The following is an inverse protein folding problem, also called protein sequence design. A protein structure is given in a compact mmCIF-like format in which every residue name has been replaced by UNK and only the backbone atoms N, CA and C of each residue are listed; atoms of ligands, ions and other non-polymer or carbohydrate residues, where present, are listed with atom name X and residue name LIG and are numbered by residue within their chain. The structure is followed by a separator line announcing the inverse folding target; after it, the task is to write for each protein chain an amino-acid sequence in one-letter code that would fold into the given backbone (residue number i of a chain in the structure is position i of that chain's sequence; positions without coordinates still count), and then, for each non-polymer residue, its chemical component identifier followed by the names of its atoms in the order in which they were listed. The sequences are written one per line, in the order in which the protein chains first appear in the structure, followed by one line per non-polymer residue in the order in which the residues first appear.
data_IF_348038804366
#
_entry.id   IF_348038804366
#
_cell.length_a   1.000
_cell.length_b   1.000
_cell.length_c   1.000
_cell.angle_alpha   90.00
_cell.angle_beta   90.00
_cell.angle_gamma   90.00
#
_symmetry.space_group_name_H-M   'P 1'
#
loop_
_entity.id
_entity.type
_entity.pdbx_description
1 polymer ?
#
# COMPACT_ATOMS: atom_id res chain seq x y z
N UNK A 1 38.74 -24.28 28.83
CA UNK A 1 38.95 -23.80 27.28
C UNK A 1 37.40 -22.51 27.51
N UNK A 2 37.42 -21.12 28.03
CA UNK A 2 36.47 -20.41 27.34
C UNK A 2 36.27 -20.02 26.12
N UNK A 3 35.26 -20.78 25.41
CA UNK A 3 34.85 -20.52 23.93
C UNK A 3 33.87 -18.69 24.11
N UNK A 4 34.88 -18.13 23.35
CA UNK A 4 34.30 -16.47 23.56
C UNK A 4 34.05 -16.31 22.26
N UNK A 5 32.45 -16.44 22.73
CA UNK A 5 31.44 -16.16 21.93
C UNK A 5 31.44 -14.70 21.04
N UNK A 6 31.53 -15.04 19.34
CA UNK A 6 31.33 -13.70 18.82
C UNK A 6 29.70 -13.37 18.34
N UNK A 7 29.42 -12.34 18.06
CA UNK A 7 28.53 -11.98 17.77
C UNK A 7 28.25 -11.49 16.26
N UNK A 8 27.50 -11.49 15.17
CA UNK A 8 27.62 -10.94 13.95
C UNK A 8 27.27 -9.66 13.70
N UNK A 9 28.04 -7.98 14.20
CA UNK A 9 27.00 -7.19 13.36
C UNK A 9 26.60 -6.83 12.70
N UNK A 10 25.37 -6.51 12.33
CA UNK A 10 24.82 -6.17 11.44
C UNK A 10 24.53 -4.26 11.18
N UNK A 11 25.05 -4.22 10.02
CA UNK A 11 25.21 -3.11 9.47
C UNK A 11 23.97 -3.20 8.45
N UNK A 12 22.82 -2.31 9.09
CA UNK A 12 21.63 -1.70 7.99
C UNK A 12 21.73 -0.97 7.18
N UNK A 13 22.48 -0.20 7.15
CA UNK A 13 22.68 1.00 6.02
C UNK A 13 23.13 0.32 4.90
N UNK A 14 23.88 -0.73 4.66
CA UNK A 14 24.13 -1.56 3.24
C UNK A 14 23.81 -2.98 3.24
N UNK A 15 23.69 -2.87 1.55
CA UNK A 15 23.37 -4.00 1.27
C UNK A 15 22.12 -4.03 -0.10
N UNK A 16 21.44 -5.27 0.20
CA UNK A 16 20.31 -5.30 -1.16
C UNK A 16 18.97 -5.19 -0.96
N UNK A 17 18.25 -4.14 -1.38
CA UNK A 17 16.78 -3.95 -0.53
C UNK A 17 15.51 -4.17 -1.65
N UNK A 18 14.57 -4.79 -1.36
CA UNK A 18 13.91 -5.23 -1.71
C UNK A 18 12.41 -4.69 -1.23
N UNK A 19 11.98 -3.85 -1.92
CA UNK A 19 10.34 -2.92 -1.14
C UNK A 19 10.74 -3.07 0.95
N UNK A 20 12.18 -2.50 0.70
CA UNK A 20 12.47 -1.86 2.23
C UNK A 20 13.18 -0.46 2.07
N UNK A 21 13.40 0.38 2.77
CA UNK A 21 14.28 1.51 2.91
C UNK A 21 14.93 1.82 4.32
N UNK A 22 16.20 2.04 4.91
CA UNK A 22 16.75 2.09 5.76
C UNK A 22 16.38 3.59 6.27
N UNK A 23 15.61 4.50 7.20
CA UNK A 23 15.11 5.16 7.90
C UNK A 23 15.44 5.46 9.19
N UNK A 24 15.27 6.87 9.31
CA UNK A 24 15.66 6.96 11.32
C UNK A 24 16.21 5.50 12.22
N UNK A 25 17.33 5.44 11.17
CA UNK A 25 17.98 4.00 12.11
C UNK A 25 17.29 2.93 12.41
N UNK A 26 16.26 3.01 11.07
CA UNK A 26 16.02 1.41 11.09
C UNK A 26 15.16 0.84 10.06
N UNK A 27 15.11 -0.65 9.57
CA UNK A 27 14.56 -0.61 8.19
C UNK A 27 12.92 -0.83 8.40
N UNK A 28 12.33 0.42 6.94
CA UNK A 28 10.77 0.54 6.73
C UNK A 28 10.39 -0.02 5.79
N UNK A 29 9.21 -0.65 5.29
CA UNK A 29 8.58 -0.81 4.44
C UNK A 29 8.43 0.06 3.45
N UNK A 30 8.49 0.32 2.35
CA UNK A 30 7.98 1.29 1.42
C UNK A 30 6.70 2.09 1.54
N UNK A 31 6.29 3.26 1.54
CA UNK A 31 5.07 3.82 1.57
C UNK A 31 4.28 3.54 -0.09
N UNK A 32 3.25 3.32 0.01
CA UNK A 32 2.38 3.07 -1.19
C UNK A 32 1.55 3.93 -1.18
N UNK A 33 0.77 4.57 -0.41
CA UNK A 33 -0.16 5.88 -0.34
C UNK A 33 -0.11 6.62 0.76
N UNK A 34 -0.81 6.97 1.02
CA UNK A 34 -1.81 7.77 1.90
C UNK A 34 -2.99 7.68 2.45
N UNK A 35 -3.63 7.49 3.08
CA UNK A 35 -4.84 7.29 3.42
C UNK A 35 -5.57 8.43 3.75
N UNK A 36 -7.44 8.52 3.40
CA UNK A 36 -7.41 10.00 3.84
C UNK A 36 -7.67 10.66 5.29
N UNK A 37 -6.58 9.35 6.31
CA UNK A 37 -6.97 10.35 7.56
C UNK A 37 -5.70 10.85 7.11
N UNK A 38 -4.59 10.80 6.75
CA UNK A 38 -3.05 10.93 6.39
C UNK A 38 -2.23 10.04 7.43
N UNK A 39 -2.38 8.44 7.12
CA UNK A 39 -2.03 7.50 7.63
C UNK A 39 -1.20 7.21 6.39
N UNK A 40 -0.15 6.80 6.51
CA UNK A 40 1.13 6.17 5.31
C UNK A 40 0.15 5.00 5.41
N UNK A 41 0.10 4.56 4.19
CA UNK A 41 0.16 2.96 3.72
C UNK A 41 1.00 2.25 3.03
N UNK A 42 1.51 1.10 3.82
CA UNK A 42 3.09 0.36 3.53
C UNK A 42 2.68 -0.85 2.46
N UNK A 43 3.51 -1.29 1.45
CA UNK A 43 3.58 -2.86 1.33
C UNK A 43 3.63 -3.30 2.08
N UNK A 44 2.77 -4.70 1.81
CA UNK A 44 2.86 -5.76 2.47
C UNK A 44 3.87 -6.44 3.39
N UNK A 45 4.96 -6.97 2.35
CA UNK A 45 6.12 -7.33 2.83
C UNK A 45 7.10 -6.71 2.12
N UNK A 46 8.59 -6.72 2.84
CA UNK A 46 10.15 -6.50 2.43
C UNK A 46 11.06 -7.42 2.65
N UNK A 47 12.12 -6.98 1.74
CA UNK A 47 12.97 -8.64 2.11
C UNK A 47 14.87 -7.13 2.45
N UNK A 48 15.39 -7.68 3.10
CA UNK A 48 16.75 -6.62 3.26
C UNK A 48 17.75 -7.76 3.47
N UNK A 49 19.06 -7.94 2.31
CA UNK A 49 19.71 -8.72 2.21
C UNK A 49 21.35 -7.93 2.76
N UNK A 50 22.08 -8.25 3.66
CA UNK A 50 23.18 -8.15 4.03
C UNK A 50 24.49 -8.22 2.55
N UNK A 51 25.50 -7.49 2.80
CA UNK A 51 26.61 -7.72 2.08
C UNK A 51 27.36 -9.51 2.65
N UNK A 52 28.07 -9.75 2.20
CA UNK A 52 28.99 -11.23 2.53
C UNK A 52 29.63 -10.41 3.67
N UNK A 53 29.64 -11.14 4.94
CA UNK A 53 30.70 -10.50 6.26
C UNK A 53 31.43 -11.82 6.08
N UNK A 54 32.93 -11.64 6.30
CA UNK A 54 33.89 -12.34 6.21
C UNK A 54 34.28 -12.61 7.75
N UNK A 55 34.47 -14.19 7.98
CA UNK A 55 34.55 -14.79 9.24
C UNK A 55 35.89 -15.01 9.31
N UNK A 56 36.84 -14.35 10.45
CA UNK A 56 37.94 -14.04 10.46
C UNK A 56 38.49 -15.87 10.88
N UNK A 57 37.72 -16.12 12.06
CA UNK A 57 38.89 -17.22 12.76
C UNK A 57 37.59 -18.54 13.16
N UNK A 58 38.39 -19.50 12.26
CA UNK A 58 37.85 -21.20 12.49
C UNK A 58 37.92 -21.38 14.01
N UNK A 59 38.12 -20.87 15.00
CA UNK A 59 37.93 -21.21 16.52
C UNK A 59 36.62 -21.07 17.10
N UNK A 60 35.71 -19.85 16.64
CA UNK A 60 34.64 -19.46 17.40
C UNK A 60 34.06 -18.81 16.80
N UNK A 61 32.89 -20.39 16.39
CA UNK A 61 32.10 -20.04 15.25
C UNK A 61 30.84 -18.76 15.77
N UNK A 62 30.36 -18.43 14.99
CA UNK A 62 29.30 -16.99 15.55
C UNK A 62 28.25 -18.09 16.11
N UNK A 63 28.03 -17.99 17.13
CA UNK A 63 26.34 -18.41 17.86
C UNK A 63 25.51 -17.40 17.78
N UNK A 64 25.65 -16.56 17.58
CA UNK A 64 24.34 -15.45 17.86
C UNK A 64 24.74 -14.32 16.87
N UNK A 65 23.20 -13.80 16.08
CA UNK A 65 23.24 -12.46 15.65
C UNK A 65 22.97 -11.46 17.09
N UNK A 66 23.71 -10.80 17.17
CA UNK A 66 24.07 -9.20 18.47
C UNK A 66 22.45 -8.65 17.95
N UNK A 67 21.53 -8.35 18.25
CA UNK A 67 20.18 -7.58 18.04
C UNK A 67 19.50 -7.17 18.84
N UNK A 68 19.77 -5.72 19.31
CA UNK A 68 18.97 -4.76 19.61
C UNK A 68 17.59 -4.89 18.92
N UNK A 69 16.38 -5.48 19.12
CA UNK A 69 14.91 -5.38 18.04
C UNK A 69 13.96 -4.77 18.57
N UNK A 70 13.79 -3.67 18.34
CA UNK A 70 12.94 -2.17 18.91
C UNK A 70 12.12 -2.34 17.57
N UNK A 71 10.88 -3.21 17.54
CA UNK A 71 9.43 -3.35 16.34
C UNK A 71 9.10 -2.09 17.20
N UNK A 72 8.54 -0.86 16.25
CA UNK A 72 7.94 -0.12 16.17
C UNK A 72 6.57 -0.34 15.71
N UNK A 73 5.38 -0.20 15.75
CA UNK A 73 4.06 -0.54 15.48
C UNK A 73 4.04 -2.21 16.05
N UNK A 74 2.98 -2.66 14.96
CA UNK A 74 2.39 -4.39 14.89
C UNK A 74 2.84 -4.91 14.24
N UNK A 75 4.10 -5.04 13.53
CA UNK A 75 4.85 -5.29 12.21
C UNK A 75 5.43 -6.62 12.59
N UNK A 76 5.36 -7.74 11.92
CA UNK A 76 6.57 -8.70 12.27
C UNK A 76 7.38 -8.72 11.32
N UNK A 77 8.50 -9.85 11.60
CA UNK A 77 9.77 -9.76 10.99
C UNK A 77 10.48 -11.17 11.25
N UNK A 78 11.15 -11.23 9.71
CA UNK A 78 11.86 -12.82 10.17
C UNK A 78 13.39 -12.61 10.36
N UNK A 79 14.36 -13.22 10.61
CA UNK A 79 15.96 -13.17 10.12
C UNK A 79 16.21 -14.63 9.76
N UNK A 80 16.94 -14.66 8.81
CA UNK A 80 17.67 -15.83 8.15
C UNK A 80 19.21 -15.65 8.50
N UNK A 81 19.53 -17.05 8.07
CA UNK A 81 21.11 -17.03 7.67
C UNK A 81 21.60 -17.81 6.81
N UNK A 82 22.91 -17.51 6.30
CA UNK A 82 23.26 -18.23 5.19
C UNK A 82 24.80 -18.25 5.38
N UNK A 83 25.54 -19.26 4.78
CA UNK A 83 26.93 -19.37 5.25
C UNK A 83 27.79 -20.17 4.19
N UNK A 84 28.87 -19.39 3.69
CA UNK A 84 29.71 -20.14 2.17
C UNK A 84 30.96 -20.12 2.98
N UNK A 85 31.47 -20.94 1.79
CA UNK A 85 33.12 -20.95 2.37
C UNK A 85 33.71 -20.08 1.14
N UNK A 86 33.34 -19.76 0.13
CA UNK A 86 33.92 -19.33 -0.95
C UNK A 86 33.50 -17.88 -1.40
N UNK A 87 31.88 -17.38 -0.75
CA UNK A 87 31.23 -16.52 -1.49
C UNK A 87 30.09 -16.76 -2.62
N UNK A 88 30.67 -17.75 -3.41
CA UNK A 88 29.76 -18.21 -4.09
C UNK A 88 28.58 -19.50 -4.24
N UNK A 89 29.13 -20.44 -3.54
CA UNK A 89 28.63 -21.52 -2.76
C UNK A 89 27.95 -21.00 -1.38
N UNK A 90 26.21 -20.50 -1.75
CA UNK A 90 25.51 -20.28 -0.43
C UNK A 90 24.59 -21.79 0.08
N UNK A 91 24.68 -21.72 1.30
CA UNK A 91 24.17 -22.95 2.13
C UNK A 91 22.54 -21.89 1.84
N UNK A 92 21.44 -23.01 1.96
CA UNK A 92 19.96 -22.72 2.25
C UNK A 92 19.63 -21.62 2.90
N UNK A 93 18.98 -21.12 3.76
CA UNK A 93 18.64 -19.80 4.27
C UNK A 93 17.86 -20.64 5.46
N UNK A 94 18.71 -20.22 6.50
CA UNK A 94 18.01 -20.80 8.23
C UNK A 94 16.96 -19.90 8.42
N UNK A 95 16.63 -20.13 9.37
CA UNK A 95 15.67 -18.80 10.41
C UNK A 95 16.62 -19.21 11.68
N UNK A 96 16.61 -17.93 12.08
CA UNK A 96 17.73 -18.25 13.09
C UNK A 96 16.56 -18.77 14.74
N UNK A 97 17.40 -18.76 15.48
CA UNK A 97 16.56 -19.01 16.81
C UNK A 97 16.12 -17.93 17.81
N UNK A 98 14.87 -17.09 17.68
CA UNK A 98 14.73 -16.01 18.51
C UNK A 98 14.81 -16.50 20.06
N UNK A 99 14.48 -17.37 20.78
CA UNK A 99 14.78 -17.28 22.18
C UNK A 99 15.86 -16.75 22.24
N UNK A 100 17.14 -17.37 21.73
CA UNK A 100 18.75 -16.61 21.75
C UNK A 100 19.53 -16.51 21.08
N UNK A 101 18.92 -16.10 19.86
CA UNK A 101 19.73 -15.27 19.29
C UNK A 101 19.92 -16.30 18.03
N UNK A 102 20.50 -17.61 18.39
CA UNK A 102 21.29 -18.64 17.71
C UNK A 102 21.19 -18.92 16.31
N UNK A 103 22.17 -18.66 15.86
CA UNK A 103 22.88 -19.18 14.68
C UNK A 103 22.21 -20.67 14.07
N UNK A 104 21.37 -20.97 13.00
CA UNK A 104 21.24 -22.48 12.52
C UNK A 104 21.81 -22.53 11.52
N UNK A 105 22.09 -22.26 10.74
CA UNK A 105 23.32 -22.55 9.82
C UNK A 105 24.68 -22.79 9.66
N UNK A 106 24.68 -23.68 8.90
CA UNK A 106 26.27 -24.08 9.27
C UNK A 106 27.16 -23.33 9.70
N UNK A 107 28.40 -23.35 10.28
CA UNK A 107 29.51 -22.60 10.47
C UNK A 107 30.37 -22.49 9.17
N UNK A 108 30.79 -21.15 8.75
CA UNK A 108 31.74 -21.40 7.68
C UNK A 108 32.44 -19.77 7.34
N UNK A 109 32.91 -19.65 6.14
CA UNK A 109 34.09 -18.54 6.17
C UNK A 109 33.49 -17.22 6.14
N UNK A 110 31.90 -17.43 5.40
CA UNK A 110 31.35 -15.97 5.00
C UNK A 110 29.67 -16.28 5.32
N UNK A 111 29.30 -15.42 5.87
CA UNK A 111 27.86 -15.45 6.50
C UNK A 111 27.15 -14.16 5.71
N UNK A 112 25.89 -14.52 4.89
CA UNK A 112 25.05 -13.47 5.07
C UNK A 112 23.66 -13.33 6.16
N UNK A 113 22.77 -12.47 5.74
CA UNK A 113 21.66 -11.92 6.94
C UNK A 113 20.57 -11.71 5.46
N UNK A 114 19.66 -12.44 5.76
CA UNK A 114 18.32 -12.04 5.62
C UNK A 114 17.24 -11.29 6.46
N UNK A 115 17.10 -10.29 6.40
CA UNK A 115 15.72 -9.84 7.20
C UNK A 115 14.29 -9.37 6.78
N UNK A 116 12.51 -10.10 6.73
CA UNK A 116 12.26 -10.17 6.24
C UNK A 116 11.52 -9.67 7.17
N UNK A 117 10.41 -8.55 6.42
CA UNK A 117 9.47 -7.23 7.21
C UNK A 117 8.14 -7.60 6.63
N UNK A 118 7.03 -7.82 7.79
CA UNK A 118 6.30 -8.14 7.09
C UNK A 118 5.11 -6.67 7.83
N UNK A 119 4.09 -6.11 7.13
CA UNK A 119 3.30 -5.40 7.84
C UNK A 119 2.06 -5.62 8.18
N UNK A 120 1.43 -5.26 9.67
CA UNK A 120 0.41 -6.11 10.02
C UNK A 120 -0.60 -5.16 9.00
N UNK A 121 -1.86 -5.73 8.70
CA UNK A 121 -2.94 -5.38 8.14
C UNK A 121 -3.93 -4.70 9.12
N UNK A 122 -4.11 -3.09 8.50
CA UNK A 122 -5.51 -2.13 9.01
C UNK A 122 -6.05 -1.85 8.34
N UNK A 123 -7.26 -1.78 8.74
CA UNK A 123 -8.31 -1.04 7.69
C UNK A 123 -7.67 0.30 7.13
N UNK A 124 -7.64 0.28 5.91
CA UNK A 124 -7.65 1.91 5.83
C UNK A 124 -8.67 2.58 4.52
N UNK A 125 -9.00 3.85 4.81
CA UNK A 125 -10.45 4.43 4.43
C UNK A 125 -9.29 5.49 3.19
N UNK A 126 -10.43 4.97 1.35
CA UNK A 126 -10.04 5.52 0.26
C UNK A 126 -11.18 5.86 0.05
N UNK A 127 -11.12 7.12 -0.38
CA UNK A 127 -12.65 8.02 -0.71
C UNK A 127 -11.76 7.97 -2.17
N UNK A 128 -13.25 6.77 -2.64
CA UNK A 128 -12.68 6.74 -4.59
C UNK A 128 -13.53 8.21 -5.19
N UNK A 129 -14.39 8.85 -4.46
CA UNK A 129 -14.56 9.82 -5.43
C UNK A 129 -16.04 10.77 -4.46
N UNK A 130 -15.63 11.99 -4.50
CA UNK A 130 -16.38 13.11 -3.45
C UNK A 130 -17.33 13.53 -4.53
N UNK A 131 -18.73 13.65 -4.36
CA UNK A 131 -19.42 13.95 -5.17
C UNK A 131 -19.96 15.45 -4.94
N UNK A 132 -18.97 16.10 -3.74
CA UNK A 132 -19.41 18.00 -3.30
C UNK A 132 -18.58 18.35 -4.23
N UNK A 133 -17.95 18.45 -4.84
CA UNK A 133 -17.15 19.20 -5.66
C UNK A 133 -18.01 19.54 -7.13
N UNK A 134 -18.60 20.77 -6.95
CA UNK A 134 -19.05 21.52 -8.18
C UNK A 134 -19.07 21.53 -9.43
N UNK A 135 -19.76 20.65 -10.31
CA UNK A 135 -20.09 20.48 -12.03
C UNK A 135 -18.77 19.16 -11.82
N UNK A 136 -18.28 18.61 -10.80
CA UNK A 136 -17.32 17.60 -11.26
C UNK A 136 -17.60 16.81 -12.67
N UNK A 137 -18.81 16.20 -12.37
CA UNK A 137 -19.41 15.22 -13.35
C UNK A 137 -20.51 16.51 -14.26
N UNK A 138 -20.07 16.02 -15.59
CA UNK A 138 -21.00 17.13 -17.09
C UNK A 138 -21.47 15.84 -17.78
N UNK A 139 -22.92 15.77 -17.91
CA UNK A 139 -23.76 14.86 -18.85
C UNK A 139 -25.18 15.50 -18.51
N UNK A 140 -25.51 15.85 -19.71
CA UNK A 140 -27.24 16.13 -20.12
C UNK A 140 -28.32 15.20 -19.39
N UNK A 141 -27.74 14.33 -18.49
CA UNK A 141 -28.83 14.01 -18.19
C UNK A 141 -28.50 14.27 -16.39
N UNK A 142 -27.44 14.68 -16.16
CA UNK A 142 -26.70 14.91 -14.42
C UNK A 142 -27.14 16.30 -13.92
N UNK A 143 -27.37 16.70 -12.71
CA UNK A 143 -27.01 17.35 -12.16
C UNK A 143 -25.88 17.40 -11.30
N UNK A 144 -24.79 18.41 -11.37
CA UNK A 144 -23.50 18.13 -10.66
C UNK A 144 -23.04 19.85 -10.01
N UNK A 145 -23.98 20.54 -10.30
CA UNK A 145 -23.33 21.81 -9.60
C UNK A 145 -23.47 22.51 -8.54
N UNK A 146 -24.21 21.82 -7.64
CA UNK A 146 -24.49 21.76 -5.97
C UNK A 146 -23.87 21.18 -4.93
N UNK A 147 -22.45 20.48 -5.69
CA UNK A 147 -21.82 19.25 -4.94
C UNK A 147 -23.18 18.17 -4.90
N UNK A 148 -23.73 17.77 -5.49
CA UNK A 148 -24.86 16.94 -5.54
C UNK A 148 -24.71 16.44 -6.74
N UNK A 149 -24.44 14.77 -6.57
CA UNK A 149 -24.74 14.05 -7.83
C UNK A 149 -26.16 13.45 -8.15
N UNK A 150 -26.76 14.46 -9.27
CA UNK A 150 -28.44 13.48 -9.20
C UNK A 150 -28.37 13.24 -10.60
N UNK A 151 -30.12 12.78 -11.18
CA UNK A 151 -30.45 12.72 -12.43
C UNK A 151 -31.29 14.18 -12.10
N UNK A 152 -30.82 14.71 -13.59
CA UNK A 152 -32.00 15.77 -14.07
C UNK A 152 -33.57 15.41 -14.00
N UNK A 153 -34.05 16.02 -13.29
CA UNK A 153 -35.58 15.27 -13.05
C UNK A 153 -36.44 16.50 -13.63
N UNK A 154 -36.01 17.76 -13.71
CA UNK A 154 -36.65 18.99 -14.23
C UNK A 154 -35.93 19.31 -15.68
N UNK A 155 -37.28 19.45 -16.79
CA UNK A 155 -36.64 19.75 -17.86
C UNK A 155 -37.45 21.11 -18.59
N UNK A 156 -36.55 22.35 -18.50
CA UNK A 156 -37.75 23.21 -19.10
C UNK A 156 -37.93 23.46 -20.79
N UNK A 157 -39.51 23.76 -20.82
CA UNK A 157 -39.33 23.64 -22.30
C UNK A 157 -40.53 25.01 -22.31
N UNK A 158 -40.05 25.16 -23.37
CA UNK A 158 -40.36 26.99 -23.95
C UNK A 158 -41.24 26.71 -24.86
N UNK A 159 -42.41 27.26 -25.33
CA UNK A 159 -43.80 27.01 -25.65
C UNK A 159 -43.58 27.97 -26.63
N UNK A 160 -44.06 27.74 -27.85
CA UNK A 160 -44.61 28.41 -29.33
C UNK A 160 -45.70 29.38 -28.93
N UNK A 161 -46.24 30.31 -29.05
CA UNK A 161 -46.59 31.66 -29.50
C UNK A 161 -47.96 31.10 -30.03
N UNK A 162 -49.16 30.97 -29.85
CA UNK A 162 -50.17 30.39 -31.32
C UNK A 162 -50.42 31.54 -31.41
N UNK A 163 -50.43 31.90 -32.99
CA UNK A 163 -50.75 33.37 -33.28
C UNK A 163 -52.31 33.07 -34.04
N UNK A 164 -53.11 31.78 -33.97
CA UNK A 164 -54.31 32.27 -34.58
C UNK A 164 -55.37 32.02 -33.30
N UNK A 165 -54.15 32.17 -31.86
CA UNK A 165 -55.45 32.51 -31.10
C UNK A 165 -56.67 34.04 -30.73
N UNK A 166 -57.87 34.15 -30.70
CA UNK A 166 -58.75 34.71 -31.41
C UNK A 166 -59.50 35.43 -30.05
N UNK A 167 -58.88 34.43 -28.36
CA UNK A 167 -59.64 35.21 -27.00
C UNK A 167 -58.42 35.92 -26.81
N UNK A 168 -59.50 36.45 -25.44
CA UNK A 168 -58.39 37.23 -24.35
C UNK A 168 -56.81 36.43 -24.00
N UNK A 169 -56.10 36.95 -24.19
CA UNK A 169 -54.94 36.51 -23.61
C UNK A 169 -53.74 36.28 -24.73
N UNK A 170 -52.81 35.24 -24.37
CA UNK A 170 -52.33 34.25 -24.70
C UNK A 170 -51.66 33.03 -25.15
N UNK A 171 -51.96 32.44 -26.20
CA UNK A 171 -51.61 31.06 -25.48
C UNK A 171 -50.27 30.38 -26.38
N UNK A 172 -49.50 29.55 -25.44
CA UNK A 172 -48.28 29.06 -26.10
C UNK A 172 -48.49 27.59 -25.81
N UNK A 173 -48.08 26.99 -26.76
CA UNK A 173 -48.09 25.62 -26.96
C UNK A 173 -46.64 24.70 -27.02
N UNK A 174 -46.36 23.78 -26.19
CA UNK A 174 -45.67 22.91 -26.18
C UNK A 174 -45.85 21.68 -26.35
N UNK A 175 -45.22 20.63 -27.45
CA UNK A 175 -45.51 19.11 -27.31
C UNK A 175 -44.43 18.68 -26.73
N UNK A 176 -44.65 17.98 -25.63
CA UNK A 176 -43.81 16.39 -25.01
C UNK A 176 -44.10 15.42 -25.80
N UNK A 177 -42.72 15.30 -26.00
CA UNK A 177 -42.37 13.79 -26.58
C UNK A 177 -42.07 12.55 -25.46
N UNK A 178 -43.20 11.83 -25.35
CA UNK A 178 -42.96 10.95 -24.24
C UNK A 178 -41.58 9.91 -24.48
N UNK A 179 -41.22 10.04 -25.51
CA UNK A 179 -40.14 9.09 -26.41
C UNK A 179 -38.31 9.59 -25.89
N UNK A 180 -38.62 11.09 -25.67
CA UNK A 180 -37.66 11.39 -25.03
C UNK A 180 -37.19 11.20 -23.32
N UNK A 181 -38.49 10.82 -22.56
CA UNK A 181 -38.25 10.23 -21.37
C UNK A 181 -38.26 9.07 -21.00
N UNK A 182 -37.45 8.45 -20.41
CA UNK A 182 -37.09 6.87 -20.00
C UNK A 182 -37.54 6.95 -18.91
N UNK A 183 -38.31 5.89 -18.17
CA UNK A 183 -38.40 5.53 -16.01
C UNK A 183 -37.20 4.92 -16.33
N UNK A 184 -36.66 5.29 -15.14
CA UNK A 184 -35.30 4.17 -14.77
C UNK A 184 -36.17 3.36 -13.58
N UNK A 185 -35.96 1.82 -13.94
CA UNK A 185 -36.43 1.27 -13.14
C UNK A 185 -35.53 0.98 -11.89
N UNK A 186 -34.25 0.50 -12.46
CA UNK A 186 -33.08 0.12 -11.18
C UNK A 186 -31.82 0.74 -11.62
N UNK A 187 -31.09 1.56 -11.12
CA UNK A 187 -29.81 1.10 -11.07
C UNK A 187 -28.72 0.40 -10.23
N UNK A 188 -27.57 -0.07 -10.60
CA UNK A 188 -26.58 -1.12 -10.01
C UNK A 188 -25.36 -0.46 -10.51
N UNK A 189 -24.67 -0.60 -9.41
CA UNK A 189 -23.02 -0.81 -9.29
C UNK A 189 -22.73 -2.20 -9.11
N UNK A 190 -22.23 -2.63 -10.42
CA UNK A 190 -21.71 -4.46 -10.64
C UNK A 190 -19.71 -3.61 -10.33
#
# INVERSE_FOLDING_TARGET
MATQEIGIPIDLTVGVFDKLIYKNNALQLIDMATDDNLNPVFVDSGTWISEPIWIKDKITSFKRVSKTINVKGNGSYKIFTSSSPDQTSWSPWEEINYVDGSITSPPDHYAKIKIEVFAQKANAIFTVDEFNIPDKYSNPFINSSDGILELKTQYPLVGTQDMNWNDPGKLFITRINKSNFKAINKIEVI
#
